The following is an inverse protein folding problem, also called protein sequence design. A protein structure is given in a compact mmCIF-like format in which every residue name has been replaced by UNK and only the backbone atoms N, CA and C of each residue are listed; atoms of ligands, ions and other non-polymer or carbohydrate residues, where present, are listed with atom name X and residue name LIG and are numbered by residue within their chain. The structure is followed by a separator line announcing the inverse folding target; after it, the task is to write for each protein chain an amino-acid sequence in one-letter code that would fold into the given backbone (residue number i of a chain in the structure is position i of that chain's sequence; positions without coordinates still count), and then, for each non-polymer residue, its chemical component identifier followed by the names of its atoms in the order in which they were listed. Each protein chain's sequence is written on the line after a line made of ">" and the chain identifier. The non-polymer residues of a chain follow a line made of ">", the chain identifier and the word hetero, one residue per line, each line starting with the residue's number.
data_IF_120687606260
#
_entry.id   IF_120687606260
#
_cell.length_a   1.000
_cell.length_b   1.000
_cell.length_c   1.000
_cell.angle_alpha   90.00
_cell.angle_beta   90.00
_cell.angle_gamma   90.00
#
_symmetry.space_group_name_H-M   'P 1'
#
loop_
_entity.id
_entity.type
_entity.pdbx_description
1 polymer ?
#
# COMPACT_ATOMS: atom_id res chain seq x y z
N UNK A 1 17.51 23.05 11.84
CA UNK A 1 16.23 22.71 11.70
C UNK A 1 15.96 22.02 10.30
N UNK A 2 16.59 21.40 9.39
CA UNK A 2 17.31 20.34 8.43
C UNK A 2 17.31 19.23 8.88
N UNK A 3 18.24 19.06 9.37
CA UNK A 3 18.59 17.67 10.57
C UNK A 3 17.74 16.92 11.57
N UNK A 4 16.36 18.08 12.09
CA UNK A 4 15.69 17.63 12.49
C UNK A 4 14.33 16.99 11.88
N UNK A 5 14.49 17.50 11.11
CA UNK A 5 13.09 16.66 9.76
C UNK A 5 13.39 15.33 9.39
N UNK A 6 14.62 15.44 8.88
CA UNK A 6 15.17 13.93 8.46
C UNK A 6 15.22 13.26 9.94
N UNK A 7 15.54 13.27 10.53
CA UNK A 7 15.91 12.36 12.14
C UNK A 7 14.21 12.12 12.31
N UNK A 8 13.34 12.97 12.27
CA UNK A 8 12.21 12.90 12.40
C UNK A 8 10.96 11.91 11.11
N UNK A 9 11.06 11.79 9.56
CA UNK A 9 11.05 11.17 8.83
C UNK A 9 11.28 9.73 8.72
N UNK A 10 12.85 9.41 9.41
CA UNK A 10 13.56 7.92 9.62
C UNK A 10 12.70 7.50 10.79
N UNK A 11 12.41 7.96 11.77
CA UNK A 11 11.77 7.43 13.19
C UNK A 11 10.65 6.98 12.69
N UNK A 12 10.26 8.11 11.57
CA UNK A 12 8.73 7.63 11.34
C UNK A 12 8.53 6.23 10.30
N UNK A 13 9.42 6.71 9.44
CA UNK A 13 9.49 5.21 8.22
C UNK A 13 10.22 4.08 9.43
N UNK A 14 11.10 3.79 10.41
CA UNK A 14 11.02 2.96 10.90
C UNK A 14 10.37 2.30 12.21
N UNK A 15 9.00 3.21 12.61
CA UNK A 15 7.68 2.84 12.93
C UNK A 15 7.68 2.17 11.90
N UNK A 16 7.24 2.53 11.03
CA UNK A 16 6.09 1.69 9.80
C UNK A 16 6.29 0.50 9.46
N UNK A 17 7.70 0.89 9.65
CA UNK A 17 8.55 -0.54 8.76
C UNK A 17 7.93 -1.42 10.14
N UNK A 18 8.70 -1.80 11.15
CA UNK A 18 8.14 -2.56 12.53
C UNK A 18 6.75 -2.77 12.65
N UNK A 19 5.47 -2.06 11.90
CA UNK A 19 4.15 -2.09 12.13
C UNK A 19 3.98 -3.13 11.02
N UNK A 20 4.54 -3.13 9.79
CA UNK A 20 4.52 -3.70 9.09
C UNK A 20 4.73 -5.34 9.07
N UNK A 21 5.92 -5.04 9.63
CA UNK A 21 6.78 -6.73 9.93
C UNK A 21 6.00 -7.39 11.23
N UNK A 22 5.02 -6.53 12.30
CA UNK A 22 4.60 -7.23 13.21
C UNK A 22 3.08 -8.08 12.36
N UNK A 23 2.75 -6.57 11.76
CA UNK A 23 1.22 -7.41 11.10
C UNK A 23 1.93 -9.09 10.27
N UNK A 24 2.72 -8.55 9.17
CA UNK A 24 3.20 -9.81 8.56
C UNK A 24 3.22 -11.03 9.48
N UNK A 25 4.13 -11.03 10.20
CA UNK A 25 4.19 -12.09 11.61
C UNK A 25 3.24 -12.69 12.04
N UNK A 26 2.30 -11.82 12.30
CA UNK A 26 1.02 -12.13 12.83
C UNK A 26 0.00 -12.83 12.06
N UNK A 27 0.12 -12.34 10.65
CA UNK A 27 -1.05 -13.10 9.57
C UNK A 27 -0.52 -14.68 9.02
N UNK A 28 -1.68 -15.00 8.65
CA UNK A 28 -1.28 -16.63 7.60
C UNK A 28 -1.15 -15.85 6.03
N UNK A 29 -0.31 -16.83 5.42
CA UNK A 29 -0.17 -16.36 3.89
C UNK A 29 -1.50 -15.72 2.92
N UNK A 30 -2.21 -16.19 3.55
CA UNK A 30 -3.14 -15.33 2.25
C UNK A 30 -3.89 -14.41 2.77
N UNK A 31 -3.81 -13.89 4.33
CA UNK A 31 -3.48 -12.29 4.61
C UNK A 31 -2.63 -11.45 3.65
N UNK A 32 -1.50 -12.05 3.85
CA UNK A 32 -0.34 -11.78 3.59
C UNK A 32 -0.57 -11.14 2.10
N UNK A 33 -1.21 -12.07 1.50
CA UNK A 33 -1.29 -11.72 -0.10
C UNK A 33 -2.42 -10.51 -0.37
N UNK A 34 -3.45 -10.82 0.43
CA UNK A 34 -4.62 -9.68 0.29
C UNK A 34 -3.58 -8.12 0.85
N UNK A 35 -3.06 -8.49 1.64
CA UNK A 35 -2.13 -7.11 2.44
C UNK A 35 -1.44 -6.57 0.96
N UNK A 36 -0.34 -7.54 0.42
CA UNK A 36 0.10 -6.63 -0.46
C UNK A 36 -0.71 -6.07 -1.80
N UNK A 37 -1.61 -6.50 -2.05
CA UNK A 37 -3.07 -6.09 -2.92
C UNK A 37 -3.43 -4.62 -2.88
N UNK A 38 -3.78 -4.78 -1.20
CA UNK A 38 -4.24 -3.08 -0.83
C UNK A 38 -3.84 -1.88 -1.80
N UNK A 39 -2.29 -1.60 -1.69
CA UNK A 39 -2.13 -0.29 -2.56
C UNK A 39 -2.50 -0.49 -3.79
N UNK A 40 -2.36 -1.38 -4.94
CA UNK A 40 -3.11 -1.92 -6.27
C UNK A 40 -4.57 -1.66 -5.76
N UNK A 41 -4.94 -2.42 -5.59
CA UNK A 41 -6.77 -1.82 -5.37
C UNK A 41 -7.13 -0.49 -4.96
N UNK A 42 -6.33 0.05 -4.16
CA UNK A 42 -6.17 1.78 -3.59
C UNK A 42 -6.11 2.57 -4.93
N UNK A 43 -5.11 2.36 -5.90
CA UNK A 43 -4.53 2.94 -6.23
C UNK A 43 -5.31 2.76 -7.95
N UNK A 44 -5.44 1.94 -8.55
CA UNK A 44 -6.68 1.71 -9.61
C UNK A 44 -8.16 1.78 -9.25
N UNK A 45 -8.56 2.04 -8.02
CA UNK A 45 -9.83 2.16 -7.59
C UNK A 45 -10.85 1.51 -8.63
N UNK A 46 -10.74 0.22 -8.66
CA UNK A 46 -11.68 -0.66 -9.23
C UNK A 46 -12.98 -1.14 -9.31
N UNK A 47 -13.90 -1.28 -10.25
CA UNK A 47 -15.45 -1.34 -10.13
C UNK A 47 -15.70 -2.05 -9.39
N UNK A 48 -15.35 -3.43 -9.18
CA UNK A 48 -15.80 -4.72 -7.91
C UNK A 48 -15.27 -4.21 -6.63
N UNK A 49 -14.68 -2.90 -6.17
CA UNK A 49 -14.65 -2.82 -4.70
C UNK A 49 -15.21 -1.90 -4.76
N UNK A 50 -16.07 -2.21 -3.27
CA UNK A 50 -17.02 -1.91 -2.08
C UNK A 50 -16.86 -0.18 -2.23
N UNK A 51 -17.82 0.72 -2.45
CA UNK A 51 -17.54 1.83 -2.38
C UNK A 51 -16.96 2.69 -3.88
N UNK A 52 -17.00 1.83 -4.71
CA UNK A 52 -16.59 2.07 -6.11
C UNK A 52 -17.64 3.56 -6.36
N UNK A 53 -17.37 4.27 -6.67
CA UNK A 53 -17.78 5.50 -7.69
C UNK A 53 -17.24 5.71 -8.81
N UNK A 54 -18.23 5.39 -9.84
CA UNK A 54 -18.44 5.63 -11.47
C UNK A 54 -17.95 7.02 -11.48
N UNK A 55 -17.16 7.18 -12.48
CA UNK A 55 -16.68 8.77 -12.95
C UNK A 55 -15.33 9.06 -12.90
N UNK A 56 -14.82 10.64 -13.18
CA UNK A 56 -13.63 11.36 -12.64
C UNK A 56 -13.78 11.72 -11.30
N UNK A 57 -13.72 10.62 -10.40
CA UNK A 57 -13.05 10.49 -9.03
C UNK A 57 -11.56 10.74 -8.77
N UNK A 58 -10.49 11.77 -7.82
CA UNK A 58 -9.17 11.19 -7.86
C UNK A 58 -9.08 9.65 -7.13
N UNK A 59 -8.27 9.10 -7.95
CA UNK A 59 -8.00 7.98 -7.25
C UNK A 59 -6.38 7.89 -7.59
N UNK A 60 -5.69 6.75 -7.12
CA UNK A 60 -3.93 6.87 -6.85
C UNK A 60 -3.22 7.20 -5.68
N UNK A 61 -2.32 6.47 -5.42
CA UNK A 61 -1.60 6.72 -4.45
C UNK A 61 -0.35 7.15 -4.46
N UNK A 62 -0.04 8.70 -4.25
CA UNK A 62 1.28 8.72 -4.02
C UNK A 62 2.58 8.14 -4.48
N UNK A 63 3.64 8.59 -5.09
CA UNK A 63 4.56 8.02 -5.48
C UNK A 63 4.25 5.94 -5.46
N UNK A 64 3.48 5.57 -5.86
CA UNK A 64 3.15 3.83 -6.14
C UNK A 64 3.60 3.20 -7.59
N UNK A 65 4.34 2.61 -7.10
CA UNK A 65 5.15 1.42 -8.06
C UNK A 65 4.99 0.83 -7.92
N UNK A 66 4.05 -0.45 -8.62
CA UNK A 66 3.82 -1.80 -8.26
C UNK A 66 4.68 -2.85 -8.32
N UNK A 67 4.81 -3.99 -7.31
CA UNK A 67 5.36 -5.13 -7.50
C UNK A 67 5.74 -5.92 -8.67
N UNK A 68 6.63 -6.38 -8.57
CA UNK A 68 6.10 -8.24 -9.32
C UNK A 68 4.92 -8.90 -9.40
N UNK A 69 4.42 -9.12 -8.36
CA UNK A 69 3.10 -9.51 -7.87
C UNK A 69 2.06 -8.82 -7.92
N UNK A 70 2.10 -7.91 -7.91
CA UNK A 70 0.72 -6.74 -8.31
C UNK A 70 0.84 -6.50 -9.81
N UNK A 71 1.94 -6.54 -10.49
CA UNK A 71 1.84 -6.30 -12.07
C UNK A 71 1.43 -7.86 -12.49
N UNK A 72 1.50 -8.93 -12.25
CA UNK A 72 0.97 -10.27 -12.74
C UNK A 72 -0.51 -10.12 -12.14
N UNK A 73 -0.74 -9.41 -11.16
CA UNK A 73 -2.38 -9.74 -11.22
C UNK A 73 -3.03 -8.11 -11.64
N UNK A 74 -2.26 -7.35 -12.14
CA UNK A 74 -2.70 -6.27 -12.89
C UNK A 74 -3.06 -6.65 -14.70
N UNK A 75 -2.32 -7.58 -15.11
CA UNK A 75 -1.87 -8.33 -16.24
C UNK A 75 -3.17 -9.39 -16.49
N UNK A 76 -3.50 -10.14 -15.51
CA UNK A 76 -4.51 -11.40 -16.03
C UNK A 76 -5.92 -10.59 -15.42
#
# INVERSE_FOLDING_TARGET
>A
MYFYIETLKQRLDAINQLRVDRALAAMGPDFRHVYSLLPTLLHFHHPMLPGYLDGSVPHGVCFYTPDETQRAWLDD
#
